data_IF_684461867358
#
_entry.id   IF_684461867358
#
_cell.length_a   1.000
_cell.length_b   1.000
_cell.length_c   1.000
_cell.angle_alpha   90.00
_cell.angle_beta   90.00
_cell.angle_gamma   90.00
#
_symmetry.space_group_name_H-M   'P 1'
#
loop_
_entity.id
_entity.type
_entity.pdbx_description
1 polymer ?
#
# COMPACT_ATOMS: atom_id res chain seq x y z
N UNK A 1 46.67 12.59 -6.93
CA UNK A 1 46.04 12.32 -7.94
C UNK A 1 45.32 11.22 -8.03
N UNK A 2 44.69 10.02 -6.99
CA UNK A 2 44.37 9.20 -6.67
C UNK A 2 43.32 8.60 -8.18
N UNK A 3 43.33 7.79 -8.89
CA UNK A 3 42.45 8.05 -10.00
C UNK A 3 40.72 7.50 -9.79
N UNK A 4 40.17 8.14 -10.42
CA UNK A 4 38.99 8.66 -10.88
C UNK A 4 38.47 7.59 -11.56
N UNK A 5 38.85 6.11 -11.78
CA UNK A 5 38.20 5.34 -12.00
C UNK A 5 37.49 4.29 -11.11
N UNK A 6 36.97 4.35 -10.25
CA UNK A 6 36.08 3.86 -9.52
C UNK A 6 34.45 4.15 -9.30
N UNK A 7 34.00 4.89 -10.07
CA UNK A 7 32.79 5.96 -10.33
C UNK A 7 32.10 5.19 -11.51
N UNK A 8 32.46 4.31 -12.70
CA UNK A 8 31.52 3.62 -13.28
C UNK A 8 30.86 2.44 -13.11
N UNK A 9 31.06 1.62 -12.42
CA UNK A 9 30.15 0.68 -11.32
C UNK A 9 29.40 1.13 -10.27
N UNK A 10 28.21 2.00 -10.10
CA UNK A 10 27.19 1.95 -9.61
C UNK A 10 26.60 0.31 -9.88
N UNK A 11 27.15 -0.55 -9.20
CA UNK A 11 26.75 -1.57 -9.61
C UNK A 11 25.29 -2.89 -9.96
N UNK A 12 25.53 -2.95 -11.21
CA UNK A 12 24.33 -3.07 -11.48
C UNK A 12 23.60 -4.08 -11.04
N UNK A 13 24.15 -4.64 -10.18
CA UNK A 13 23.08 -5.22 -8.91
C UNK A 13 22.25 -3.89 -8.15
N UNK A 14 22.23 -2.90 -7.51
CA UNK A 14 22.35 -1.78 -6.73
C UNK A 14 21.43 -0.84 -7.78
N UNK A 15 21.67 -0.89 -9.21
CA UNK A 15 20.15 -0.92 -9.54
C UNK A 15 19.17 -1.43 -10.38
N UNK A 16 19.37 -2.83 -10.26
CA UNK A 16 18.63 -3.76 -10.70
C UNK A 16 17.40 -3.98 -8.83
N UNK A 17 18.32 -3.83 -7.62
CA UNK A 17 17.52 -3.63 -6.64
C UNK A 17 16.61 -2.48 -6.42
N UNK A 18 17.15 -0.85 -6.91
CA UNK A 18 16.61 0.05 -6.80
C UNK A 18 15.13 0.11 -7.97
N UNK A 19 15.14 -1.45 -9.07
CA UNK A 19 14.12 -1.34 -9.80
C UNK A 19 13.30 -2.59 -9.42
N UNK A 20 13.71 -3.09 -8.40
CA UNK A 20 12.58 -4.47 -7.55
C UNK A 20 11.86 -3.19 -6.80
N UNK A 21 12.29 -2.20 -5.77
CA UNK A 21 11.77 -1.53 -5.30
C UNK A 21 10.32 -0.49 -5.47
N UNK A 22 10.74 -0.14 -7.08
CA UNK A 22 10.03 0.01 -7.92
C UNK A 22 9.01 -0.36 -8.08
N UNK A 23 8.95 -1.87 -8.79
CA UNK A 23 8.44 -2.53 -9.34
C UNK A 23 7.06 -3.24 -8.19
N UNK A 24 7.41 -3.14 -7.19
CA UNK A 24 7.22 -3.27 -5.97
C UNK A 24 5.92 -2.14 -5.53
N UNK A 25 6.45 -0.43 -5.50
CA UNK A 25 5.94 0.20 -5.31
C UNK A 25 4.86 0.22 -6.39
N UNK A 26 4.71 0.14 -7.85
CA UNK A 26 3.62 0.52 -8.34
C UNK A 26 2.70 -0.80 -8.66
N UNK A 27 3.34 -2.20 -8.15
CA UNK A 27 2.19 -3.53 -7.72
C UNK A 27 1.56 -3.09 -6.90
N UNK A 28 2.25 -2.45 -5.06
CA UNK A 28 1.53 -1.91 -4.45
C UNK A 28 -0.08 -0.90 -4.61
N UNK A 29 0.77 -0.02 -5.08
CA UNK A 29 -0.67 1.10 -5.28
C UNK A 29 -1.78 0.47 -6.21
N UNK A 30 -1.39 -0.51 -7.01
CA UNK A 30 -2.80 -1.15 -8.22
C UNK A 30 -3.05 -2.30 -6.88
N UNK A 31 -2.77 -3.00 -6.46
CA UNK A 31 -3.42 -4.13 -5.23
C UNK A 31 -4.29 -2.70 -4.43
N UNK A 32 -3.75 -2.04 -3.59
CA UNK A 32 -4.62 -0.93 -2.83
C UNK A 32 -5.48 -0.45 -3.47
N UNK A 33 -5.46 -0.37 -4.24
CA UNK A 33 -6.45 0.83 -5.13
C UNK A 33 -7.73 -0.28 -5.52
N UNK A 34 -7.58 -1.16 -6.03
CA UNK A 34 -8.40 -2.40 -6.47
C UNK A 34 -8.99 -2.51 -5.03
N UNK A 35 -8.38 -3.18 -4.24
CA UNK A 35 -9.06 -3.49 -2.86
C UNK A 35 -9.97 -2.62 -2.17
N UNK A 36 -9.61 -1.28 -2.28
CA UNK A 36 -10.65 0.39 -1.92
C UNK A 36 -11.69 -0.01 -3.29
N UNK A 37 -11.56 -0.47 -4.36
CA UNK A 37 -13.12 -0.50 -5.59
C UNK A 37 -12.91 0.75 -6.32
N UNK A 38 -11.26 1.44 -6.01
CA UNK A 38 -11.50 2.10 -7.27
C UNK A 38 -10.23 2.45 -8.68
N UNK A 39 -10.89 2.94 -9.70
CA UNK A 39 -10.28 2.72 -10.84
C UNK A 39 -8.68 3.79 -11.21
N UNK A 40 -8.09 3.98 -11.57
CA UNK A 40 -6.87 4.79 -11.76
C UNK A 40 -7.47 6.49 -11.63
N UNK A 41 -8.39 6.54 -13.06
CA UNK A 41 -8.81 7.73 -13.47
C UNK A 41 -9.83 8.11 -12.17
N UNK A 42 -10.62 7.81 -11.44
CA UNK A 42 -11.04 7.55 -10.28
C UNK A 42 -10.14 8.26 -9.15
N UNK A 43 -9.53 7.25 -8.68
CA UNK A 43 -8.31 7.84 -7.38
C UNK A 43 -7.92 9.00 -7.93
N UNK A 44 -7.72 9.32 -9.18
CA UNK A 44 -6.77 10.59 -9.63
C UNK A 44 -7.61 11.64 -9.45
N UNK A 45 -8.64 11.61 -9.95
CA UNK A 45 -9.61 12.69 -9.57
C UNK A 45 -9.98 13.11 -7.69
N UNK A 46 -10.02 11.83 -7.46
CA UNK A 46 -10.33 12.24 -5.75
C UNK A 46 -9.47 12.67 -4.88
N UNK A 47 -7.99 12.72 -5.26
CA UNK A 47 -7.27 12.97 -5.26
C UNK A 47 -6.52 14.79 -5.38
N UNK A 48 -7.27 15.24 -5.98
CA UNK A 48 -7.59 16.54 -6.55
C UNK A 48 -6.08 16.43 -8.19
N UNK A 49 -6.08 15.42 -8.74
CA UNK A 49 -4.91 15.31 -9.68
C UNK A 49 -5.20 15.11 -10.63
N UNK A 50 -4.85 15.24 -12.04
CA UNK A 50 -4.80 14.96 -13.14
C UNK A 50 -5.16 13.43 -13.56
N UNK A 51 -6.05 13.20 -14.38
CA UNK A 51 -7.03 11.86 -15.15
C UNK A 51 -5.71 10.64 -15.17
N UNK A 52 -4.68 11.15 -15.35
CA UNK A 52 -3.28 10.34 -15.72
C UNK A 52 -2.58 9.62 -14.44
N UNK A 53 -2.75 10.80 -13.16
CA UNK A 53 -1.44 11.04 -12.12
C UNK A 53 -1.61 9.36 -12.05
N UNK A 54 -2.63 8.68 -11.26
CA UNK A 54 -2.21 7.24 -10.92
C UNK A 54 -1.89 6.20 -12.12
N UNK A 55 -2.47 6.71 -13.00
CA UNK A 55 -1.95 5.37 -14.09
C UNK A 55 -0.22 5.61 -14.30
N UNK A 56 0.40 6.78 -14.68
CA UNK A 56 1.80 7.62 -14.91
C UNK A 56 2.45 6.69 -13.40
N UNK A 57 1.62 6.83 -12.50
CA UNK A 57 2.66 6.00 -11.21
C UNK A 57 2.61 4.48 -11.44
N UNK A 58 1.69 3.92 -11.63
CA UNK A 58 1.31 2.30 -11.54
C UNK A 58 1.73 2.01 -12.94
N UNK A 59 1.91 2.53 -14.34
CA UNK A 59 2.69 2.22 -15.06
C UNK A 59 3.97 2.46 -15.00
N UNK A 60 4.42 3.28 -14.13
CA UNK A 60 5.72 3.10 -13.73
C UNK A 60 6.44 4.57 -14.66
N UNK A 61 5.50 5.09 -15.34
CA UNK A 61 6.08 6.46 -16.04
C UNK A 61 6.69 7.71 -14.83
N UNK A 62 5.71 7.53 -13.56
CA UNK A 62 6.27 8.50 -12.47
C UNK A 62 6.19 7.89 -11.41
N UNK A 63 7.26 8.48 -10.25
CA UNK A 63 6.73 8.44 -9.09
C UNK A 63 6.27 9.88 -8.28
N UNK A 64 5.47 9.64 -7.47
CA UNK A 64 4.86 10.47 -6.84
C UNK A 64 6.11 11.32 -5.72
N UNK A 65 5.94 12.39 -5.45
CA UNK A 65 6.51 13.14 -4.62
C UNK A 65 6.45 12.64 -2.87
N UNK A 66 7.18 12.74 -2.13
CA UNK A 66 7.12 12.62 -0.58
C UNK A 66 5.98 12.49 0.05
N UNK A 67 5.45 14.26 -0.40
CA UNK A 67 4.13 14.45 0.02
C UNK A 67 2.96 13.91 -0.64
N UNK A 68 2.93 13.88 -1.87
CA UNK A 68 1.84 12.72 -2.44
C UNK A 68 1.89 11.54 -2.22
N UNK A 69 2.86 11.00 -1.91
CA UNK A 69 3.06 9.48 -1.44
C UNK A 69 1.93 9.66 -0.10
N UNK A 70 2.28 10.61 0.97
CA UNK A 70 1.66 10.57 1.78
C UNK A 70 0.02 10.48 1.75
N UNK A 71 -0.40 11.44 0.78
CA UNK A 71 -1.41 11.89 0.74
C UNK A 71 -2.44 10.44 -0.35
N UNK A 72 -1.99 9.54 -0.65
CA UNK A 72 -1.92 8.19 -1.52
C UNK A 72 -2.39 7.39 -0.14
N UNK A 73 -1.41 7.12 0.93
CA UNK A 73 -1.67 6.65 2.18
C UNK A 73 -3.31 6.82 2.63
N UNK A 74 -2.87 8.48 2.96
CA UNK A 74 -4.07 8.19 3.59
C UNK A 74 -5.53 8.53 2.63
N UNK A 75 -5.59 8.59 1.50
CA UNK A 75 -6.59 8.52 0.96
C UNK A 75 -7.16 6.64 1.18
N UNK A 76 -6.15 5.90 0.84
CA UNK A 76 -6.15 4.45 0.97
C UNK A 76 -6.60 4.00 2.80
N UNK A 77 -6.53 4.78 3.07
CA UNK A 77 -6.37 4.46 4.55
C UNK A 77 -5.74 3.67 5.73
N UNK A 78 -4.55 4.19 4.98
CA UNK A 78 -3.40 3.10 5.51
C UNK A 78 -1.79 3.92 5.70
N UNK A 79 -0.99 3.61 6.62
CA UNK A 79 0.43 3.95 6.87
C UNK A 79 0.87 3.77 5.93
N UNK A 80 2.09 4.82 5.71
CA UNK A 80 3.36 4.73 5.23
C UNK A 80 4.17 3.06 5.33
N UNK A 81 4.44 2.51 6.43
CA UNK A 81 4.55 1.17 6.95
C UNK A 81 3.71 0.11 6.42
N UNK A 82 2.34 0.75 6.53
CA UNK A 82 1.61 -0.45 5.72
C UNK A 82 1.54 -0.60 4.54
N UNK A 83 1.72 0.67 3.84
CA UNK A 83 2.17 0.34 2.40
C UNK A 83 3.15 -0.73 1.69
N UNK A 84 4.40 -0.48 2.65
CA UNK A 84 5.59 -1.11 2.61
C UNK A 84 5.31 -2.74 2.82
N UNK A 85 4.63 -2.99 3.57
CA UNK A 85 3.97 -4.32 4.48
C UNK A 85 3.18 -5.74 3.68
N UNK A 86 4.40 -6.19 2.87
CA UNK A 86 3.48 -7.49 1.79
C UNK A 86 2.80 -8.16 2.21
N UNK A 87 3.11 -8.49 3.90
CA UNK A 87 1.59 -9.61 4.08
C UNK A 87 0.24 -8.40 5.20
N UNK A 88 0.56 -7.37 4.66
CA UNK A 88 -0.14 -6.00 5.27
C UNK A 88 -1.38 -6.50 4.04
N UNK A 89 -2.58 -7.95 4.35
CA UNK A 89 -3.32 -8.48 3.84
C UNK A 89 -4.66 -7.40 4.03
N UNK A 90 -5.12 -6.81 3.39
CA UNK A 90 -6.80 -6.29 3.00
C UNK A 90 -6.63 -5.11 4.02
N UNK A 91 -6.34 -4.04 4.14
CA UNK A 91 -7.18 -3.27 5.33
C UNK A 91 -8.33 -2.49 5.24
N UNK A 92 -8.89 -2.71 3.76
CA UNK A 92 -10.23 -3.04 3.88
C UNK A 92 -11.03 -3.66 4.51
N UNK A 93 -10.82 -5.07 4.61
CA UNK A 93 -11.65 -5.80 5.37
C UNK A 93 -11.74 -5.96 6.70
N UNK A 94 -10.21 -5.49 7.42
CA UNK A 94 -10.07 -5.24 8.93
C UNK A 94 -10.87 -3.85 9.49
N UNK A 95 -10.66 -2.99 8.55
CA UNK A 95 -11.96 -1.26 9.11
C UNK A 95 -13.45 -1.77 8.61
N UNK A 96 -13.54 -3.18 8.00
CA UNK A 96 -15.26 -3.38 7.67
C UNK A 96 -15.35 -3.99 8.51
N UNK A 97 -14.42 -4.85 9.28
CA UNK A 97 -14.42 -5.63 10.37
C UNK A 97 -14.84 -4.55 12.03
N UNK A 98 -13.86 -3.41 11.99
CA UNK A 98 -14.18 -2.95 12.65
C UNK A 98 -15.23 -2.16 13.18
N UNK A 99 -15.93 -1.43 11.73
CA UNK A 99 -16.85 -0.68 11.92
C UNK A 99 -18.02 -1.65 11.92
N UNK A 100 -18.48 -2.78 11.76
CA UNK A 100 -19.34 -3.48 12.42
C UNK A 100 -19.12 -4.60 13.70
N UNK A 101 -18.18 -4.13 14.41
CA UNK A 101 -17.92 -4.46 15.82
C UNK A 101 -18.25 -3.50 16.52
N UNK A 102 -17.76 -2.22 16.39
CA UNK A 102 -18.76 -0.42 16.50
C UNK A 102 -19.75 -0.76 16.63
N UNK A 103 -20.80 -1.73 15.66
CA UNK A 103 -22.28 -1.92 16.60
C UNK A 103 -22.90 -2.96 17.28
N UNK A 104 -22.05 -3.46 17.05
CA UNK A 104 -22.11 -4.96 18.35
C UNK A 104 -22.49 -4.77 19.75
N UNK A 105 -23.03 -5.41 20.42
CA UNK A 105 -23.54 -5.48 22.14
C UNK A 105 -22.23 -5.92 22.40
N UNK A 106 -21.78 -5.84 23.91
CA UNK A 106 -20.97 -6.29 24.73
C UNK A 106 -20.86 -7.81 24.35
N UNK A 107 -22.23 -8.54 24.29
CA UNK A 107 -22.61 -10.06 24.63
C UNK A 107 -22.35 -10.54 23.43
N UNK A 108 -21.80 -10.13 21.86
CA UNK A 108 -22.16 -9.97 20.69
C UNK A 108 -20.79 -10.12 20.22
N UNK A 109 -20.17 -9.05 20.96
CA UNK A 109 -18.29 -9.04 20.97
C UNK A 109 -17.73 -10.02 21.81
N UNK A 110 -18.32 -10.53 23.12
CA UNK A 110 -17.48 -11.65 23.59
C UNK A 110 -17.61 -12.90 22.96
N UNK A 111 -18.78 -13.15 22.28
CA UNK A 111 -19.28 -14.52 21.84
C UNK A 111 -17.75 -14.18 20.26
N UNK A 112 -17.89 -13.62 19.74
CA UNK A 112 -16.73 -13.32 18.21
C UNK A 112 -15.20 -13.34 19.01
N UNK A 113 -15.05 -13.14 20.14
CA UNK A 113 -13.51 -13.13 20.96
C UNK A 113 -13.65 -14.74 20.82
N UNK A 114 -14.57 -15.06 21.50
CA UNK A 114 -14.22 -16.72 21.67
C UNK A 114 -14.23 -17.87 20.23
N UNK A 115 -14.85 -16.92 19.48
CA UNK A 115 -14.44 -17.51 18.34
C UNK A 115 -13.32 -17.31 17.42
N UNK A 116 -12.82 -16.18 17.31
CA UNK A 116 -11.39 -15.77 17.36
C UNK A 116 -10.30 -16.42 17.70
N UNK A 117 -10.61 -16.37 19.36
CA UNK A 117 -9.28 -17.44 20.02
C UNK A 117 -9.64 -18.96 19.44
N UNK A 118 -10.76 -19.18 19.08
CA UNK A 118 -10.73 -20.31 17.86
C UNK A 118 -9.86 -20.94 16.82
N UNK A 119 -9.93 -19.53 16.55
CA UNK A 119 -9.00 -19.63 14.86
C UNK A 119 -7.49 -19.81 15.06
N UNK A 120 -7.03 -18.72 16.46
CA UNK A 120 -5.79 -18.63 16.69
C UNK A 120 -5.10 -19.64 17.14
N UNK A 121 -5.74 -19.95 17.82
CA UNK A 121 -5.01 -21.63 18.49
C UNK A 121 -5.24 -23.12 17.51
N UNK A 122 -5.56 -23.07 16.22
CA UNK A 122 -5.20 -24.21 15.61
C UNK A 122 -4.44 -23.38 14.40
N UNK A 123 -3.49 -23.01 14.55
CA UNK A 123 -2.57 -22.40 14.12
C UNK A 123 -1.32 -22.98 14.14
#
# INVERSE_FOLDING_TARGET
MIALENLEQADDEFLEEINQFKQFFRKRITELRLEKGVNEVQMSLELGKSRNYIFHISSGQAFPSMTQFFNICLYLEITPEQFFDPNFRSPSLLKKSLKLMEKMTNKELENLNVIMESMVGNR
#
